data_IF_714832978199
#
_entry.id   IF_714832978199
#
_cell.length_a   1.000
_cell.length_b   1.000
_cell.length_c   1.000
_cell.angle_alpha   90.00
_cell.angle_beta   90.00
_cell.angle_gamma   90.00
#
_symmetry.space_group_name_H-M   'P 1'
#
loop_
_entity.id
_entity.type
_entity.pdbx_description
1 polymer ?
#
# COMPACT_ATOMS: atom_id res chain seq x y z
N UNK A 1 33.00 38.83 48.56
CA UNK A 1 31.66 38.98 48.69
C UNK A 1 30.97 37.19 47.58
N UNK A 2 30.42 37.08 48.35
CA UNK A 2 29.47 35.29 48.11
C UNK A 2 30.10 34.48 47.53
N UNK A 3 30.73 33.21 47.71
CA UNK A 3 30.59 32.19 48.87
C UNK A 3 29.30 31.12 47.98
N UNK A 4 29.54 30.12 47.30
CA UNK A 4 29.11 29.00 48.29
C UNK A 4 29.52 27.50 46.80
N UNK A 5 30.25 26.91 47.00
CA UNK A 5 30.26 25.34 47.08
C UNK A 5 30.62 24.37 47.85
N UNK A 6 29.39 23.40 48.53
CA UNK A 6 29.40 22.92 49.33
C UNK A 6 28.77 21.61 49.05
N UNK A 7 29.70 20.44 49.45
CA UNK A 7 29.76 18.96 49.40
C UNK A 7 28.61 18.60 49.94
N UNK A 8 28.03 17.40 49.16
CA UNK A 8 27.50 16.23 50.20
C UNK A 8 27.82 14.93 49.26
N UNK A 9 28.31 14.39 50.49
CA UNK A 9 28.35 12.99 50.57
C UNK A 9 27.28 12.20 50.91
N UNK A 10 26.78 11.25 50.55
CA UNK A 10 26.17 10.35 51.50
C UNK A 10 26.08 9.06 50.65
N UNK A 11 26.75 8.19 51.61
CA UNK A 11 27.00 6.68 51.56
C UNK A 11 25.71 5.91 51.33
N UNK A 12 25.60 4.99 50.32
CA UNK A 12 24.71 4.09 51.05
C UNK A 12 25.34 2.64 50.48
N UNK A 13 25.46 1.47 51.32
CA UNK A 13 25.97 0.30 51.23
C UNK A 13 24.94 -0.41 51.41
N UNK A 14 24.82 -1.58 50.83
CA UNK A 14 24.19 -2.92 51.17
C UNK A 14 22.98 -3.08 51.05
N UNK A 15 22.01 -3.90 50.61
CA UNK A 15 21.78 -5.67 50.61
C UNK A 15 21.47 -6.20 49.67
N UNK A 16 21.84 -7.20 49.00
CA UNK A 16 20.97 -8.71 48.46
C UNK A 16 19.36 -8.43 48.21
N UNK A 17 19.01 -9.03 46.67
CA UNK A 17 18.73 -9.94 46.07
C UNK A 17 18.79 -10.16 44.89
N UNK A 18 19.32 -10.87 44.08
CA UNK A 18 19.05 -12.50 43.65
C UNK A 18 17.81 -12.43 43.07
N UNK A 19 17.69 -12.11 41.84
CA UNK A 19 16.40 -12.13 41.06
C UNK A 19 16.69 -11.49 39.20
N UNK A 20 18.12 -12.17 38.90
CA UNK A 20 17.76 -12.14 36.81
C UNK A 20 18.46 -13.62 36.80
N UNK A 21 17.95 -15.01 37.32
CA UNK A 21 17.53 -15.96 36.42
C UNK A 21 16.60 -16.12 35.69
N UNK A 22 16.14 -15.29 34.52
CA UNK A 22 15.00 -15.56 33.89
C UNK A 22 15.65 -14.65 32.65
N UNK A 23 16.54 -14.91 32.34
CA UNK A 23 16.75 -14.87 30.50
C UNK A 23 17.62 -15.97 30.07
N UNK A 24 17.57 -17.56 30.47
CA UNK A 24 17.59 -18.29 29.95
C UNK A 24 17.09 -19.36 29.72
N UNK A 25 15.46 -19.11 29.03
CA UNK A 25 14.87 -20.04 28.13
C UNK A 25 14.11 -19.23 27.40
N UNK A 26 15.13 -19.07 26.12
CA UNK A 26 14.22 -19.78 24.62
C UNK A 26 15.07 -18.96 23.16
N UNK A 27 14.96 -20.07 22.49
CA UNK A 27 15.84 -19.85 21.59
C UNK A 27 17.34 -20.03 21.47
N UNK A 28 17.66 -21.45 21.67
CA UNK A 28 18.67 -22.08 21.10
C UNK A 28 18.30 -23.89 20.72
N UNK A 29 17.46 -23.47 19.56
CA UNK A 29 17.97 -24.54 18.92
C UNK A 29 17.95 -24.76 17.28
N UNK A 30 18.75 -24.62 16.54
CA UNK A 30 19.20 -25.08 14.99
C UNK A 30 19.46 -26.58 15.15
N UNK A 31 19.03 -27.16 13.95
CA UNK A 31 18.90 -28.56 12.58
C UNK A 31 18.92 -29.86 13.41
N UNK A 32 17.55 -30.03 12.41
CA UNK A 32 18.00 -31.58 11.47
C UNK A 32 16.81 -31.76 10.96
N UNK A 33 16.80 -31.79 9.76
CA UNK A 33 16.68 -33.05 9.15
C UNK A 33 15.12 -33.69 9.62
N UNK A 34 14.37 -34.19 9.14
CA UNK A 34 13.38 -34.94 8.85
C UNK A 34 12.12 -33.94 7.92
N UNK A 35 12.27 -34.21 6.95
CA UNK A 35 10.82 -34.28 5.42
C UNK A 35 11.29 -34.09 4.70
N UNK A 36 12.35 -34.99 3.76
CA UNK A 36 12.37 -35.67 2.78
C UNK A 36 12.41 -37.24 2.54
N UNK A 37 11.16 -37.49 2.16
CA UNK A 37 10.83 -39.02 1.79
C UNK A 37 9.42 -39.09 2.27
N UNK A 38 8.49 -38.83 1.38
CA UNK A 38 7.43 -39.23 1.38
C UNK A 38 6.02 -38.48 0.55
N UNK A 39 6.67 -38.62 -1.00
CA UNK A 39 5.59 -38.03 -1.80
C UNK A 39 6.40 -38.11 -2.91
N UNK A 40 6.70 -40.02 -2.73
CA UNK A 40 6.29 -40.40 -4.64
C UNK A 40 5.61 -41.64 -4.14
N UNK A 41 4.51 -40.56 -4.63
CA UNK A 41 3.46 -41.67 -4.97
C UNK A 41 1.91 -41.18 -5.42
N UNK A 42 1.74 -41.97 -6.98
CA UNK A 42 0.36 -41.38 -7.09
C UNK A 42 0.74 -39.56 -8.46
N UNK A 43 1.83 -39.13 -9.32
CA UNK A 43 0.93 -38.17 -9.72
C UNK A 43 0.48 -38.94 -11.01
N UNK A 44 -0.95 -39.18 -10.53
CA UNK A 44 -2.41 -39.37 -11.25
C UNK A 44 -2.23 -38.00 -11.87
N UNK A 45 -2.34 -38.21 -13.36
CA UNK A 45 -2.53 -37.45 -14.52
C UNK A 45 -3.37 -36.45 -13.37
N UNK A 46 -2.81 -35.40 -12.53
CA UNK A 46 -4.21 -33.91 -12.38
C UNK A 46 -4.40 -33.42 -13.76
N UNK A 47 -5.72 -33.58 -14.14
CA UNK A 47 -5.92 -32.41 -15.11
C UNK A 47 -5.47 -31.11 -15.10
N UNK A 48 -4.64 -30.76 -16.23
CA UNK A 48 -4.73 -29.25 -15.85
C UNK A 48 -5.49 -28.24 -15.76
N UNK A 49 -5.39 -27.98 -14.09
CA UNK A 49 -6.65 -26.87 -14.31
C UNK A 49 -7.09 -25.84 -15.48
N UNK A 50 -8.37 -25.85 -15.62
CA UNK A 50 -8.41 -25.27 -16.86
C UNK A 50 -8.68 -23.76 -16.64
N UNK A 51 -9.08 -23.25 -17.55
CA UNK A 51 -9.15 -21.41 -16.97
C UNK A 51 -10.34 -21.58 -16.10
N UNK A 52 -11.08 -20.39 -15.34
CA UNK A 52 -11.87 -20.34 -14.24
C UNK A 52 -13.39 -20.34 -15.03
N UNK A 53 -14.46 -20.66 -14.41
CA UNK A 53 -15.98 -21.17 -15.29
C UNK A 53 -16.22 -19.31 -15.09
N UNK A 54 -16.60 -19.09 -16.33
CA UNK A 54 -16.96 -17.83 -16.77
C UNK A 54 -18.59 -17.14 -15.52
N UNK A 55 -18.80 -18.07 -15.26
CA UNK A 55 -19.78 -17.60 -14.13
C UNK A 55 -19.69 -17.16 -12.72
N UNK A 56 -18.25 -17.90 -12.17
CA UNK A 56 -18.03 -17.70 -11.15
C UNK A 56 -17.17 -16.52 -11.28
N UNK A 57 -16.62 -15.99 -12.26
CA UNK A 57 -15.77 -14.76 -12.57
C UNK A 57 -17.20 -14.04 -12.30
N UNK A 58 -18.17 -13.69 -13.30
CA UNK A 58 -19.25 -12.51 -13.27
C UNK A 58 -19.80 -12.43 -11.90
N UNK A 59 -20.09 -13.10 -10.91
CA UNK A 59 -20.74 -13.54 -9.67
C UNK A 59 -19.55 -12.91 -9.02
N UNK A 60 -18.30 -12.98 -8.63
CA UNK A 60 -17.25 -12.31 -8.24
C UNK A 60 -16.90 -11.16 -8.75
N UNK A 61 -17.23 -10.30 -9.79
CA UNK A 61 -16.97 -9.05 -10.33
C UNK A 61 -18.59 -8.17 -9.78
N UNK A 62 -19.58 -8.97 -9.84
CA UNK A 62 -20.68 -8.22 -9.31
C UNK A 62 -21.04 -8.21 -7.85
N UNK A 63 -20.31 -8.44 -6.84
CA UNK A 63 -19.53 -8.39 -5.88
C UNK A 63 -18.69 -7.08 -5.53
N UNK A 64 -17.76 -7.39 -6.46
CA UNK A 64 -16.77 -6.02 -6.54
C UNK A 64 -17.06 -4.79 -6.98
N UNK A 65 -17.92 -4.92 -7.70
CA UNK A 65 -18.79 -3.29 -8.04
C UNK A 65 -19.66 -2.93 -6.95
N UNK A 66 -20.17 -3.71 -5.98
CA UNK A 66 -20.64 -3.40 -4.80
C UNK A 66 -19.78 -2.72 -3.87
N UNK A 67 -18.71 -3.16 -3.86
CA UNK A 67 -17.76 -2.37 -2.98
C UNK A 67 -17.69 -1.32 -1.88
N UNK A 68 -18.66 -0.07 -2.38
CA UNK A 68 -18.28 0.51 -1.86
C UNK A 68 -20.23 0.76 -1.15
N UNK A 69 -20.73 -0.20 -0.43
CA UNK A 69 -21.75 -0.29 0.27
C UNK A 69 -21.40 -0.83 1.61
N UNK A 70 -20.04 -0.83 1.98
CA UNK A 70 -19.17 -1.16 3.44
C UNK A 70 -18.22 -2.59 3.14
N UNK A 71 -17.56 -2.72 4.21
CA UNK A 71 -16.98 -3.60 4.85
C UNK A 71 -17.12 -5.08 4.55
N UNK A 72 -18.39 -5.38 4.85
CA UNK A 72 -18.84 -6.49 4.93
C UNK A 72 -18.96 -7.03 3.14
N UNK A 73 -19.28 -5.97 2.71
CA UNK A 73 -19.47 -6.17 0.65
C UNK A 73 -18.02 -6.81 0.46
N UNK A 74 -16.99 -5.69 0.66
CA UNK A 74 -15.75 -5.61 0.63
C UNK A 74 -15.30 -7.43 0.97
N UNK A 75 -15.80 -7.92 2.23
CA UNK A 75 -15.16 -9.18 2.44
C UNK A 75 -15.49 -9.97 1.71
N UNK A 76 -17.14 -10.06 1.53
CA UNK A 76 -17.75 -10.72 0.55
C UNK A 76 -17.40 -11.07 -0.61
N UNK A 77 -16.63 -9.79 -1.74
CA UNK A 77 -16.00 -10.30 -3.15
C UNK A 77 -14.24 -10.46 -2.42
N UNK A 78 -14.33 -10.65 -1.75
CA UNK A 78 -12.39 -11.05 -1.20
C UNK A 78 -12.65 -12.30 -1.03
N UNK A 79 -13.48 -13.03 -0.30
CA UNK A 79 -13.83 -14.58 -0.47
C UNK A 79 -14.09 -15.02 -1.84
N UNK A 80 -14.94 -14.50 -2.62
CA UNK A 80 -15.45 -14.64 -4.16
C UNK A 80 -14.08 -15.10 -4.80
N UNK A 81 -13.23 -13.39 -4.51
CA UNK A 81 -12.02 -13.83 -5.63
C UNK A 81 -10.99 -14.34 -5.11
N UNK A 82 -10.80 -14.86 -3.30
CA UNK A 82 -10.00 -15.98 -3.31
C UNK A 82 -10.22 -17.32 -3.29
N UNK A 83 -11.56 -17.51 -3.60
CA UNK A 83 -11.97 -18.87 -4.08
C UNK A 83 -10.99 -19.44 -5.47
N UNK A 84 -11.38 -18.29 -6.18
CA UNK A 84 -10.85 -18.11 -8.03
C UNK A 84 -9.38 -18.57 -7.90
N UNK A 85 -8.60 -18.10 -7.19
CA UNK A 85 -7.13 -17.57 -7.33
C UNK A 85 -6.47 -19.37 -7.05
N UNK A 86 -7.22 -19.85 -6.60
CA UNK A 86 -6.80 -21.74 -6.35
C UNK A 86 -6.29 -21.90 -7.66
N UNK A 87 -7.69 -21.91 -8.86
CA UNK A 87 -7.64 -22.55 -10.00
C UNK A 87 -7.01 -21.56 -11.06
N UNK A 88 -6.99 -19.93 -10.49
CA UNK A 88 -6.91 -19.27 -12.15
C UNK A 88 -5.49 -19.35 -12.79
N UNK A 89 -5.11 -18.96 -13.95
CA UNK A 89 -3.96 -18.86 -14.43
C UNK A 89 -3.99 -17.78 -15.81
N UNK A 90 -2.71 -17.65 -16.17
CA UNK A 90 -2.93 -16.45 -17.37
C UNK A 90 -3.03 -15.24 -16.89
N UNK A 91 -4.14 -15.43 -17.84
CA UNK A 91 -4.95 -13.43 -17.98
C UNK A 91 -5.90 -13.63 -17.00
N UNK A 92 -6.54 -14.61 -16.29
CA UNK A 92 -7.41 -14.95 -15.13
C UNK A 92 -6.54 -14.61 -14.00
N UNK A 93 -5.45 -15.33 -13.98
CA UNK A 93 -4.77 -14.84 -12.41
C UNK A 93 -4.35 -13.58 -12.14
N UNK A 94 -3.96 -13.10 -13.37
CA UNK A 94 -3.59 -11.48 -13.43
C UNK A 94 -4.98 -10.80 -12.59
N UNK A 95 -5.61 -11.29 -13.72
CA UNK A 95 -7.27 -10.45 -13.16
C UNK A 95 -7.93 -10.21 -11.50
N UNK A 96 -7.59 -11.92 -11.47
CA UNK A 96 -7.91 -11.88 -9.88
C UNK A 96 -7.50 -11.52 -8.78
N UNK A 97 -5.57 -11.69 -9.00
CA UNK A 97 -4.81 -10.93 -8.04
C UNK A 97 -5.13 -9.24 -8.00
N UNK A 98 -5.28 -8.79 -9.14
CA UNK A 98 -5.81 -7.08 -9.54
C UNK A 98 -6.60 -6.81 -8.25
N UNK A 99 -7.89 -7.77 -8.60
CA UNK A 99 -9.29 -7.45 -7.62
C UNK A 99 -8.59 -7.87 -6.55
N UNK A 100 -8.09 -8.57 -5.58
CA UNK A 100 -7.89 -9.23 -4.63
C UNK A 100 -7.34 -7.67 -4.14
N UNK A 101 -5.89 -7.30 -4.59
CA UNK A 101 -5.08 -6.21 -3.94
C UNK A 101 -5.78 -4.56 -4.46
N UNK A 102 -6.65 -4.39 -5.06
CA UNK A 102 -8.11 -3.39 -4.83
C UNK A 102 -8.79 -3.72 -4.33
N UNK A 103 -9.27 -4.51 -3.52
CA UNK A 103 -10.07 -4.98 -2.54
C UNK A 103 -9.56 -4.43 -0.85
N UNK A 104 -8.30 -4.96 -0.85
CA UNK A 104 -7.22 -4.54 -0.34
C UNK A 104 -6.94 -3.48 0.35
N UNK A 105 -6.41 -2.44 -1.32
CA UNK A 105 -6.79 -1.21 -0.83
C UNK A 105 -7.74 -0.38 -0.28
N UNK A 106 -8.68 -0.65 -0.94
CA UNK A 106 -10.14 -0.22 -0.91
C UNK A 106 -10.40 0.12 0.80
N UNK A 107 -10.40 -1.42 1.23
CA UNK A 107 -10.44 -1.55 2.55
C UNK A 107 -9.37 -0.51 3.90
N UNK A 108 -8.56 -1.19 3.25
CA UNK A 108 -6.96 -0.65 4.29
C UNK A 108 -6.62 0.96 3.99
N UNK A 109 -7.09 1.56 2.78
CA UNK A 109 -6.89 2.96 2.35
C UNK A 109 -8.44 3.79 2.60
N UNK A 110 -9.53 3.03 2.24
CA UNK A 110 -10.48 4.28 1.69
C UNK A 110 -11.37 4.03 2.81
N UNK A 111 -12.03 2.54 3.15
CA UNK A 111 -12.62 2.26 4.42
C UNK A 111 -12.19 2.85 5.98
N UNK A 112 -10.85 2.15 6.36
CA UNK A 112 -10.19 2.47 7.16
C UNK A 112 -9.66 4.04 7.47
N UNK A 113 -10.22 4.23 8.85
CA UNK A 113 -9.14 5.40 9.50
C UNK A 113 -7.79 5.33 9.90
N UNK A 114 -6.99 6.17 9.08
CA UNK A 114 -5.49 6.37 9.64
C UNK A 114 -4.74 5.87 10.37
N UNK A 115 -5.27 5.82 11.33
CA UNK A 115 -4.90 5.58 13.08
C UNK A 115 -5.52 3.95 13.11
N UNK A 116 -6.13 3.55 12.08
CA UNK A 116 -6.83 2.08 13.38
C UNK A 116 -5.14 1.00 12.24
N UNK A 117 -4.05 1.45 12.59
CA UNK A 117 -3.07 0.31 12.25
C UNK A 117 -2.63 -0.42 12.60
N UNK A 118 -3.56 -0.73 13.40
CA UNK A 118 -3.79 -2.25 13.97
C UNK A 118 -4.18 -3.50 12.67
N UNK A 119 -5.58 -2.34 12.47
CA UNK A 119 -6.59 -3.64 11.16
C UNK A 119 -5.84 -3.55 9.44
N UNK A 120 -5.28 -2.21 9.58
CA UNK A 120 -4.60 -2.03 8.09
C UNK A 120 -3.69 -2.60 7.53
N UNK A 121 -2.58 -3.01 8.70
CA UNK A 121 -1.65 -3.75 8.82
C UNK A 121 -1.43 -5.31 8.20
N UNK A 122 -2.59 -5.97 8.91
CA UNK A 122 -2.73 -7.18 8.31
C UNK A 122 -2.99 -7.29 6.62
N UNK A 123 -4.40 -6.72 6.72
CA UNK A 123 -4.10 -6.29 5.03
C UNK A 123 -3.57 -5.76 4.00
N UNK A 124 -2.90 -4.93 4.38
CA UNK A 124 -1.61 -4.49 3.45
C UNK A 124 -0.34 -5.40 3.45
N UNK A 125 -0.36 -6.60 4.28
CA UNK A 125 0.58 -7.72 4.50
C UNK A 125 0.14 -8.73 3.50
N UNK A 126 -1.23 -8.95 3.26
CA UNK A 126 -1.84 -9.79 2.28
C UNK A 126 -2.20 -9.52 1.12
N UNK A 127 -1.98 -8.11 1.06
CA UNK A 127 -1.84 -7.65 -0.74
C UNK A 127 -0.37 -7.34 -0.85
N UNK A 128 0.58 -7.13 -0.28
CA UNK A 128 2.25 -7.72 -0.63
C UNK A 128 1.82 -9.09 -1.08
N UNK A 129 1.95 -10.17 -0.37
CA UNK A 129 1.75 -11.43 -0.35
C UNK A 129 1.07 -12.20 -1.95
N UNK A 130 0.19 -11.46 -1.97
CA UNK A 130 -1.36 -12.02 -3.28
C UNK A 130 -0.27 -11.63 -4.24
N UNK A 131 0.21 -10.09 -4.58
CA UNK A 131 0.46 -9.68 -5.31
C UNK A 131 1.82 -10.56 -6.08
N UNK A 132 2.62 -11.50 -5.47
CA UNK A 132 3.78 -12.32 -5.42
C UNK A 132 3.05 -13.71 -6.70
N UNK A 133 2.05 -13.76 -6.38
CA UNK A 133 1.39 -14.90 -7.62
C UNK A 133 1.46 -14.65 -9.01
N UNK A 134 1.85 -13.37 -8.96
CA UNK A 134 1.84 -12.56 -10.73
C UNK A 134 3.31 -12.42 -11.31
N UNK A 135 4.20 -12.46 -10.19
CA UNK A 135 5.26 -12.42 -10.51
C UNK A 135 6.21 -13.08 -11.37
N UNK A 136 7.09 -12.11 -12.37
CA UNK A 136 7.32 -13.00 -13.57
C UNK A 136 6.74 -12.98 -15.07
N UNK A 137 4.93 -12.53 -14.75
CA UNK A 137 3.72 -12.94 -15.69
C UNK A 137 3.98 -12.14 -16.82
N UNK A 138 4.67 -11.96 -18.07
CA UNK A 138 5.08 -10.82 -18.31
C UNK A 138 4.31 -10.09 -18.63
N UNK A 139 2.69 -10.30 -18.97
CA UNK A 139 2.09 -9.57 -19.42
C UNK A 139 1.43 -8.52 -17.91
N UNK A 140 1.53 -9.16 -17.32
CA UNK A 140 1.36 -8.47 -15.59
C UNK A 140 2.49 -7.94 -15.15
N UNK A 141 3.12 -7.36 -15.83
CA UNK A 141 4.71 -6.35 -15.57
C UNK A 141 4.28 -5.37 -14.79
N UNK A 142 2.89 -4.10 -15.30
CA UNK A 142 2.35 -3.52 -14.86
C UNK A 142 1.73 -3.08 -13.80
N UNK A 143 0.76 -4.32 -13.37
CA UNK A 143 -0.09 -4.56 -12.43
C UNK A 143 1.17 -5.22 -11.29
N UNK A 144 1.89 -5.80 -11.96
CA UNK A 144 2.85 -6.33 -10.64
C UNK A 144 3.61 -5.51 -10.06
N UNK A 145 4.39 -4.26 -11.20
CA UNK A 145 5.03 -3.25 -10.19
C UNK A 145 4.17 -2.10 -9.75
N UNK A 146 2.96 -1.76 -9.98
CA UNK A 146 2.02 -0.91 -9.60
C UNK A 146 1.23 -1.37 -7.90
N UNK A 147 1.00 -2.72 -7.89
CA UNK A 147 0.49 -2.88 -6.80
C UNK A 147 1.21 -3.50 -5.90
N UNK A 148 2.43 -3.87 -6.45
CA UNK A 148 3.82 -3.96 -5.18
C UNK A 148 4.23 -3.16 -4.75
N UNK A 149 4.16 -1.60 -5.33
CA UNK A 149 4.99 -0.88 -4.58
C UNK A 149 3.97 -0.13 -3.48
N UNK A 150 2.57 0.21 -4.22
CA UNK A 150 1.38 0.75 -3.31
C UNK A 150 1.22 -0.37 -1.85
N UNK A 151 0.49 -1.38 -2.17
CA UNK A 151 0.75 -2.26 -1.14
C UNK A 151 2.18 -2.28 -0.17
N UNK A 152 3.24 -2.11 -0.69
CA UNK A 152 4.54 -2.12 0.30
C UNK A 152 4.72 -0.90 1.01
N UNK A 153 4.69 0.37 0.15
CA UNK A 153 4.11 1.67 1.17
C UNK A 153 3.16 1.64 1.92
N UNK A 154 1.94 1.15 2.15
CA UNK A 154 1.12 0.87 2.82
C UNK A 154 0.95 0.38 3.89
N UNK A 155 1.62 -0.81 3.87
CA UNK A 155 1.84 -1.89 5.03
C UNK A 155 2.86 -1.17 5.60
N UNK A 156 4.57 -0.32 5.21
CA UNK A 156 5.52 0.14 6.04
C UNK A 156 4.77 1.72 6.59
N UNK A 157 3.88 1.98 6.10
CA UNK A 157 2.84 3.53 6.83
C UNK A 157 1.95 3.02 8.08
N UNK A 158 1.73 1.48 8.08
CA UNK A 158 0.82 0.84 9.33
C UNK A 158 1.97 -0.06 9.86
N UNK A 159 3.21 0.05 9.66
CA UNK A 159 3.67 -0.78 10.18
C UNK A 159 4.21 -0.38 11.65
N UNK A 160 4.38 -1.48 12.87
CA UNK A 160 5.41 -0.78 14.23
C UNK A 160 6.53 -0.69 14.22
N UNK A 161 6.85 0.00 14.87
CA UNK A 161 8.73 -0.11 14.62
C UNK A 161 9.64 -1.26 14.66
N UNK A 162 9.24 -2.43 15.59
CA UNK A 162 9.38 -3.57 15.59
C UNK A 162 9.45 -4.49 13.92
N UNK A 163 8.53 -4.01 13.01
CA UNK A 163 7.97 -4.44 11.76
C UNK A 163 8.93 -3.78 10.83
N UNK A 164 9.36 -2.99 10.90
CA UNK A 164 10.07 -2.00 9.95
C UNK A 164 11.73 -2.69 10.26
N UNK A 165 11.95 -3.38 11.21
CA UNK A 165 13.43 -3.71 11.68
C UNK A 165 13.31 -4.78 10.38
N UNK A 166 12.94 -5.97 10.32
CA UNK A 166 12.95 -6.49 9.21
C UNK A 166 12.92 -6.40 7.97
N UNK A 167 11.96 -5.87 7.50
CA UNK A 167 11.23 -5.14 6.44
C UNK A 167 11.66 -3.85 5.83
N UNK A 168 12.03 -3.50 6.74
CA UNK A 168 13.04 -2.33 6.03
C UNK A 168 14.12 -2.23 4.93
N UNK A 169 15.32 -3.52 5.13
CA UNK A 169 16.28 -3.81 3.83
C UNK A 169 15.17 -3.99 2.60
N UNK A 170 14.20 -5.22 2.49
CA UNK A 170 13.59 -5.32 2.04
C UNK A 170 13.01 -4.56 0.88
N UNK A 171 12.00 -3.56 1.34
CA UNK A 171 11.63 -2.69 0.72
C UNK A 171 12.69 -1.87 0.09
N UNK A 172 13.74 -1.41 1.05
CA UNK A 172 14.66 -0.17 -0.06
C UNK A 172 15.17 -1.56 -0.92
N UNK A 173 15.61 -2.27 -0.79
CA UNK A 173 16.22 -3.41 -1.91
C UNK A 173 14.88 -3.01 -3.26
N UNK A 174 13.72 -3.31 -2.87
CA UNK A 174 12.96 -3.39 -4.20
C UNK A 174 12.81 -2.01 -4.79
N UNK A 175 12.62 -1.33 -3.79
CA UNK A 175 12.36 0.47 -4.16
C UNK A 175 13.40 0.80 -4.65
N UNK A 176 14.74 0.74 -4.65
CA UNK A 176 16.04 0.54 -5.44
C UNK A 176 15.84 0.18 -7.32
N UNK A 177 15.67 -0.84 -7.33
CA UNK A 177 14.75 -1.67 -8.63
C UNK A 177 13.73 -1.25 -8.74
N UNK A 178 13.17 0.08 -8.74
CA UNK A 178 11.81 0.93 -8.96
C UNK A 178 12.42 2.32 -9.82
N UNK A 179 13.30 3.07 -8.71
CA UNK A 179 13.82 4.25 -9.12
C UNK A 179 15.46 4.33 -9.28
N UNK A 180 15.46 5.29 -9.95
CA UNK A 180 17.36 5.81 -10.01
C UNK A 180 17.38 6.42 -9.01
N UNK A 181 18.81 6.78 -8.73
CA UNK A 181 18.69 7.65 -7.90
C UNK A 181 18.45 9.29 -7.64
N UNK A 182 18.40 9.08 -8.37
CA UNK A 182 17.46 11.25 -9.24
C UNK A 182 16.26 11.01 -9.09
N UNK A 183 15.21 9.31 -8.67
CA UNK A 183 13.93 9.06 -8.13
C UNK A 183 12.82 9.67 -9.47
N UNK A 184 13.86 9.13 -10.37
CA UNK A 184 13.23 8.53 -11.67
C UNK A 184 12.91 7.38 -11.70
N UNK A 185 11.67 6.79 -12.48
CA UNK A 185 11.36 5.61 -12.73
C UNK A 185 12.64 4.73 -13.47
N UNK A 186 13.00 3.99 -13.52
CA UNK A 186 13.76 3.47 -14.36
C UNK A 186 13.32 2.93 -15.84
N UNK A 187 13.79 3.06 -16.55
CA UNK A 187 13.88 3.00 -18.60
C UNK A 187 13.64 1.71 -18.44
N UNK A 188 14.33 0.75 -17.42
CA UNK A 188 14.66 -0.48 -17.84
C UNK A 188 13.06 -1.72 -17.63
N UNK A 189 12.20 -0.79 -16.74
CA UNK A 189 11.21 -1.61 -16.20
C UNK A 189 10.37 -1.78 -16.99
N UNK A 190 9.36 -2.91 -17.24
CA UNK A 190 8.32 -3.31 -18.52
C UNK A 190 7.06 -3.17 -17.10
N UNK A 191 7.10 -1.61 -16.84
CA UNK A 191 6.64 -0.82 -15.92
C UNK A 191 5.74 0.40 -16.92
N UNK A 192 4.39 0.88 -17.29
CA UNK A 192 3.85 1.73 -17.61
C UNK A 192 3.28 2.59 -16.23
N UNK A 193 3.99 3.52 -16.06
CA UNK A 193 3.45 4.63 -14.92
C UNK A 193 2.14 5.13 -15.01
N UNK A 194 1.49 5.25 -16.56
CA UNK A 194 0.12 5.23 -16.30
C UNK A 194 -0.96 4.77 -15.66
N UNK A 195 -0.62 3.44 -15.45
CA UNK A 195 -1.73 2.75 -14.62
C UNK A 195 -2.46 3.10 -13.44
N UNK A 196 -3.70 3.02 -13.48
CA UNK A 196 -4.49 3.84 -12.18
C UNK A 196 -4.56 5.38 -12.26
N UNK A 197 -4.61 5.82 -13.42
CA UNK A 197 -4.02 7.48 -13.72
C UNK A 197 -2.55 8.08 -12.96
N UNK A 198 -1.49 7.31 -13.54
CA UNK A 198 -0.25 7.68 -12.83
C UNK A 198 0.12 6.92 -11.19
N UNK A 199 -0.47 5.88 -10.82
CA UNK A 199 -0.67 5.23 -10.05
C UNK A 199 0.90 4.96 -8.86
N UNK A 200 1.68 5.22 -9.92
CA UNK A 200 3.59 4.34 -9.98
C UNK A 200 3.96 5.70 -9.35
N UNK A 201 3.73 7.23 -10.33
CA UNK A 201 4.43 8.36 -9.67
C UNK A 201 3.34 8.87 -8.54
N UNK A 202 1.86 8.98 -8.39
CA UNK A 202 1.49 9.21 -7.02
C UNK A 202 1.93 7.98 -5.57
N UNK A 203 2.52 7.30 -5.64
CA UNK A 203 2.69 6.17 -4.89
C UNK A 203 4.64 6.57 -4.44
N UNK A 204 5.20 7.20 -5.43
CA UNK A 204 6.76 7.54 -5.05
C UNK A 204 6.57 8.89 -4.72
N UNK A 205 5.73 9.40 -5.45
CA UNK A 205 5.44 10.98 -4.54
C UNK A 205 5.04 10.95 -3.02
N UNK A 206 4.45 10.18 -2.83
CA UNK A 206 3.68 9.93 -1.43
C UNK A 206 5.61 9.30 -0.31
N UNK A 207 5.68 8.66 -0.95
CA UNK A 207 7.37 7.96 -0.48
C UNK A 207 8.24 9.11 0.01
N UNK A 208 8.90 9.94 -1.43
CA UNK A 208 9.07 10.71 -1.03
C UNK A 208 9.10 12.36 -0.39
N UNK A 209 7.64 12.36 0.13
CA UNK A 209 7.09 13.35 0.76
C UNK A 209 7.51 12.80 2.50
N UNK A 210 7.43 11.74 2.26
CA UNK A 210 7.16 11.23 3.81
C UNK A 210 8.89 11.29 4.56
N UNK A 211 8.94 11.64 5.85
CA UNK A 211 10.05 11.81 6.66
C UNK A 211 10.66 10.71 6.90
N UNK A 212 10.18 9.82 7.02
CA UNK A 212 10.83 8.02 7.62
C UNK A 212 12.00 7.69 5.90
N UNK A 213 11.52 8.60 4.66
CA UNK A 213 11.80 7.66 3.62
C UNK A 213 13.49 7.71 3.78
N UNK A 214 14.12 8.47 4.01
CA UNK A 214 15.32 8.38 4.31
C UNK A 214 15.84 6.79 4.63
N UNK A 215 14.93 6.05 5.18
CA UNK A 215 15.27 4.62 5.37
C UNK A 215 15.35 3.99 4.28
N UNK A 216 15.19 4.30 3.11
CA UNK A 216 14.51 3.70 1.56
C UNK A 216 15.66 4.33 0.95
N UNK A 217 15.73 5.51 1.08
CA UNK A 217 16.52 6.12 -0.05
C UNK A 217 17.44 7.45 0.31
N UNK A 218 18.90 7.45 0.34
CA UNK A 218 19.48 8.82 0.90
C UNK A 218 19.39 10.10 -0.08
N UNK A 219 18.57 10.10 -0.61
CA UNK A 219 18.46 11.58 -1.56
C UNK A 219 17.05 11.61 -0.90
N UNK A 220 16.16 11.34 -0.18
CA UNK A 220 14.96 11.36 0.68
C UNK A 220 14.83 11.58 2.12
N UNK A 221 13.88 12.39 2.86
CA UNK A 221 12.26 13.28 2.04
C UNK A 221 13.30 14.07 0.91
N UNK A 222 12.35 14.60 0.00
CA UNK A 222 12.42 15.84 -1.15
C UNK A 222 11.21 15.99 -1.39
N UNK A 223 10.59 17.38 -1.07
CA UNK A 223 9.46 17.55 -0.82
C UNK A 223 8.90 18.44 -2.37
N UNK A 224 10.32 18.73 -3.17
CA UNK A 224 9.97 19.44 -4.09
C UNK A 224 9.85 18.34 -5.68
N UNK A 225 10.52 16.91 -5.02
CA UNK A 225 10.47 16.24 -6.10
C UNK A 225 9.15 15.34 -6.17
N UNK A 226 8.40 15.36 -4.83
CA UNK A 226 7.78 15.06 -4.47
C UNK A 226 6.03 15.56 -5.32
N UNK A 227 6.26 16.81 -5.05
CA UNK A 227 5.22 18.05 -5.62
C UNK A 227 5.54 17.72 -7.71
N UNK A 228 6.52 17.51 -7.89
CA UNK A 228 7.08 17.30 -9.80
C UNK A 228 6.43 15.77 -9.98
N UNK A 229 6.34 14.84 -8.98
CA UNK A 229 5.86 13.37 -9.48
C UNK A 229 4.31 13.15 -9.01
N UNK A 230 3.82 14.06 -8.45
CA UNK A 230 2.35 14.00 -8.47
C UNK A 230 2.07 14.89 -9.25
N UNK A 231 2.45 15.89 -9.87
CA UNK A 231 1.70 16.93 -10.66
C UNK A 231 1.96 15.98 -12.45
N UNK A 232 3.03 14.87 -12.51
CA UNK A 232 3.10 13.64 -13.29
C UNK A 232 1.92 12.64 -13.29
N UNK A 233 1.84 12.67 -12.41
CA UNK A 233 0.28 11.39 -11.82
C UNK A 233 -0.77 12.42 -12.44
N UNK A 234 -0.84 13.46 -11.72
CA UNK A 234 -2.05 14.47 -12.44
C UNK A 234 -2.24 14.29 -13.80
N UNK A 235 -0.91 14.95 -14.44
CA UNK A 235 -0.69 14.37 -16.51
C UNK A 235 -1.03 13.85 -16.66
N UNK A 236 -1.45 12.13 -16.23
CA UNK A 236 -0.87 11.41 -16.52
C UNK A 236 -2.18 11.07 -17.35
N UNK A 237 -2.01 10.53 -19.12
CA UNK A 237 -2.93 10.32 -19.67
C UNK A 237 -3.50 8.80 -19.57
N UNK A 238 -4.45 8.33 -19.89
CA UNK A 238 -5.00 6.84 -19.54
C UNK A 238 -3.97 6.09 -19.97
N UNK A 239 -4.00 5.18 -19.17
CA UNK A 239 -3.53 2.98 -19.52
C UNK A 239 -4.57 3.02 -20.71
N UNK A 240 -3.26 1.86 -21.55
CA UNK A 240 -4.06 1.20 -22.38
C UNK A 240 -5.24 0.39 -22.08
N UNK A 241 -6.39 0.61 -22.41
CA UNK A 241 -7.64 -0.47 -21.56
C UNK A 241 -8.37 0.30 -20.58
N UNK A 242 -7.89 1.23 -19.77
CA UNK A 242 -8.63 2.40 -18.72
C UNK A 242 -8.85 3.36 -19.41
N UNK A 243 -9.94 4.15 -18.95
CA UNK A 243 -10.99 4.63 -19.53
C UNK A 243 -10.47 6.07 -18.83
N UNK A 244 -9.78 6.10 -17.88
CA UNK A 244 -9.79 7.26 -17.00
C UNK A 244 -8.26 7.84 -17.22
N UNK A 245 -7.96 8.79 -16.91
CA UNK A 245 -6.90 9.47 -16.50
C UNK A 245 -6.47 9.45 -14.75
N UNK A 246 -4.97 10.31 -15.29
CA UNK A 246 -4.77 11.00 -13.81
C UNK A 246 -5.12 12.17 -13.39
N UNK A 247 -6.06 12.93 -14.23
CA UNK A 247 -7.12 13.91 -13.55
C UNK A 247 -8.31 13.63 -13.19
N UNK A 248 -8.96 12.36 -13.40
CA UNK A 248 -9.98 11.60 -12.82
C UNK A 248 -9.80 10.46 -11.86
N UNK A 249 -8.85 10.25 -11.44
CA UNK A 249 -7.96 9.80 -10.24
C UNK A 249 -7.77 10.80 -9.00
N UNK A 250 -9.22 11.02 -8.33
CA UNK A 250 -9.00 12.03 -7.10
C UNK A 250 -8.30 11.53 -5.87
N UNK A 251 -7.71 10.48 -6.02
CA UNK A 251 -6.48 9.98 -4.85
C UNK A 251 -5.52 11.00 -5.23
N UNK A 252 -5.07 11.24 -6.55
CA UNK A 252 -3.87 12.35 -7.12
C UNK A 252 -3.89 13.55 -6.22
N UNK A 253 -5.23 14.46 -6.17
CA UNK A 253 -5.87 15.63 -5.65
C UNK A 253 -5.05 15.31 -4.24
N UNK A 254 -5.84 14.01 -3.31
CA UNK A 254 -5.20 13.88 -1.67
C UNK A 254 -4.24 14.04 -2.01
N UNK A 255 -3.36 13.30 -2.50
CA UNK A 255 -2.09 13.00 -2.60
C UNK A 255 -1.28 14.64 -2.14
N UNK A 256 -1.65 15.27 -3.41
CA UNK A 256 -1.06 16.51 -3.48
C UNK A 256 -1.38 17.39 -2.29
N UNK A 257 -2.31 17.72 -1.82
CA UNK A 257 -2.83 18.46 -0.52
C UNK A 257 -2.19 17.68 0.43
N UNK A 258 -1.81 16.40 0.48
CA UNK A 258 -0.92 15.95 1.84
C UNK A 258 0.35 15.89 1.47
N UNK A 259 1.20 16.22 0.42
CA UNK A 259 2.84 16.94 0.20
C UNK A 259 2.47 18.36 0.51
N UNK A 260 1.60 19.04 -0.37
CA UNK A 260 1.67 20.56 -0.01
C UNK A 260 1.72 20.85 1.55
N UNK A 261 0.84 20.01 2.38
CA UNK A 261 0.57 20.48 3.97
C UNK A 261 2.12 20.09 4.18
N UNK A 262 2.81 19.52 3.71
CA UNK A 262 4.45 18.99 4.68
C UNK A 262 4.96 19.84 3.68
N UNK A 263 4.80 20.20 2.87
CA UNK A 263 6.08 21.84 2.33
C UNK A 263 5.16 23.00 3.19
N UNK A 264 4.45 23.04 4.51
CA UNK A 264 4.11 24.24 4.78
C UNK A 264 2.87 25.04 3.93
N UNK A 265 3.04 24.66 2.68
CA UNK A 265 1.65 25.24 1.76
C UNK A 265 0.15 24.98 2.07
N UNK A 266 0.18 25.61 3.39
CA UNK A 266 -0.94 25.07 4.16
C UNK A 266 -2.56 25.83 3.28
N UNK A 267 -2.38 27.01 3.09
CA UNK A 267 -3.16 27.47 1.80
C UNK A 267 -3.69 27.05 0.75
N UNK A 268 -2.72 26.52 -0.06
CA UNK A 268 -2.85 25.84 -0.98
C UNK A 268 -3.47 24.45 -1.19
N UNK A 269 -3.44 23.89 -0.01
CA UNK A 269 -3.27 22.85 0.26
C UNK A 269 -5.21 22.61 0.29
N UNK A 270 -5.38 23.54 1.56
CA UNK A 270 -7.18 24.14 1.87
C UNK A 270 -7.80 24.53 0.26
N UNK A 271 -7.26 24.97 -0.68
CA UNK A 271 -7.63 25.07 -1.20
C UNK A 271 -8.36 24.09 -2.59
N UNK A 272 -7.46 23.48 -2.56
CA UNK A 272 -7.31 22.09 -3.27
C UNK A 272 -8.37 20.94 -2.79
N UNK A 273 -8.11 21.00 -1.95
CA UNK A 273 -9.24 19.80 -1.06
C UNK A 273 -10.34 20.49 -1.13
N UNK A 274 -10.91 21.90 -0.58
CA UNK A 274 -12.55 22.46 -1.15
C UNK A 274 -12.74 22.15 -2.70
N UNK A 275 -11.85 22.31 -3.95
CA UNK A 275 -12.13 22.51 -4.72
C UNK A 275 -12.65 21.44 -5.10
N UNK A 276 -11.55 20.14 -4.71
CA UNK A 276 -12.01 18.94 -5.20
C UNK A 276 -12.99 17.65 -4.55
N UNK A 277 -13.26 18.51 -3.36
CA UNK A 277 -14.87 18.08 -2.70
C UNK A 277 -15.89 18.42 -3.84
N UNK A 278 -16.13 19.72 -3.77
CA UNK A 278 -17.13 20.27 -4.47
C UNK A 278 -17.41 19.44 -6.01
N UNK A 279 -15.95 19.51 -6.01
CA UNK A 279 -16.62 19.09 -8.04
C UNK A 279 -16.97 17.36 -7.73
N UNK A 280 -16.32 16.65 -6.80
CA UNK A 280 -16.77 15.50 -6.86
C UNK A 280 -18.47 15.19 -6.12
N UNK A 281 -19.05 16.17 -5.72
CA UNK A 281 -20.28 16.43 -4.70
C UNK A 281 -21.12 16.63 -6.47
N UNK A 282 -20.62 17.86 -7.05
CA UNK A 282 -21.36 18.05 -8.25
C UNK A 282 -21.58 16.72 -9.25
N UNK A 283 -20.32 16.02 -9.60
CA UNK A 283 -20.88 14.78 -10.65
C UNK A 283 -21.30 14.03 -9.71
N UNK A 284 -21.59 13.86 -8.47
CA UNK A 284 -22.15 13.05 -7.94
C UNK A 284 -23.61 12.77 -8.00
N UNK A 285 -23.90 14.08 -7.90
CA UNK A 285 -25.44 15.07 -7.84
C UNK A 285 -25.56 14.53 -9.15
N UNK A 286 -25.06 14.87 -10.27
CA UNK A 286 -25.05 14.61 -11.52
C UNK A 286 -24.87 13.64 -12.27
N UNK A 287 -24.83 12.67 -11.50
CA UNK A 287 -24.57 10.95 -12.01
C UNK A 287 -23.65 10.65 -12.87
N UNK A 288 -22.23 11.67 -12.98
CA UNK A 288 -21.30 12.20 -14.17
C UNK A 288 -20.25 11.44 -13.44
N UNK A 289 -20.10 10.51 -12.22
CA UNK A 289 -19.21 10.33 -11.44
C UNK A 289 -18.26 9.19 -12.32
N UNK A 290 -17.18 9.05 -12.41
CA UNK A 290 -16.48 7.92 -13.70
C UNK A 290 -16.94 7.03 -13.48
N UNK A 291 -17.33 5.85 -14.86
CA UNK A 291 -17.78 4.50 -14.26
C UNK A 291 -16.64 3.43 -13.84
N UNK A 292 -16.99 2.45 -12.87
CA UNK A 292 -16.45 1.85 -12.50
C UNK A 292 -15.14 1.93 -10.97
N UNK A 293 -15.11 3.36 -10.71
CA UNK A 293 -14.37 4.07 -9.80
C UNK A 293 -15.19 4.70 -8.84
N UNK A 294 -16.32 4.91 -9.17
CA UNK A 294 -17.37 5.58 -8.31
C UNK A 294 -17.13 5.34 -6.69
N UNK A 295 -16.75 3.94 -6.54
CA UNK A 295 -16.75 3.97 -4.58
C UNK A 295 -15.48 4.57 -4.52
N UNK A 296 -14.46 4.53 -4.87
CA UNK A 296 -13.22 5.40 -4.67
C UNK A 296 -13.54 7.09 -4.68
N UNK A 297 -14.36 6.84 -5.59
CA UNK A 297 -14.27 8.55 -5.85
C UNK A 297 -15.17 9.26 -4.34
N UNK A 298 -15.76 8.29 -4.16
CA UNK A 298 -16.81 8.75 -2.86
C UNK A 298 -16.52 8.73 -1.76
N UNK A 299 -15.14 7.22 -1.73
CA UNK A 299 -14.64 7.60 -0.22
C UNK A 299 -13.63 8.47 -0.16
N UNK A 300 -12.75 9.38 -1.77
CA UNK A 300 -11.66 10.26 -1.08
C UNK A 300 -12.58 11.44 -0.98
N UNK A 301 -13.62 12.07 -1.26
CA UNK A 301 -14.48 13.06 0.22
C UNK A 301 -14.18 12.81 1.45
N UNK A 302 -14.35 11.60 1.85
CA UNK A 302 -14.24 11.10 3.71
C UNK A 302 -13.04 11.66 4.09
N UNK A 303 -11.78 11.40 2.95
CA UNK A 303 -10.23 11.68 3.32
C UNK A 303 -9.90 12.69 3.59
N UNK A 304 -10.64 13.46 2.06
CA UNK A 304 -10.31 14.79 1.83
C UNK A 304 -10.32 15.72 2.86
N UNK A 305 -11.74 15.42 3.99
CA UNK A 305 -12.56 15.82 4.45
C UNK A 305 -11.94 16.03 5.83
N UNK A 306 -11.12 14.81 6.44
CA UNK A 306 -10.63 14.13 7.11
C UNK A 306 -9.33 15.08 7.18
N UNK A 307 -8.48 15.10 6.20
CA UNK A 307 -7.05 15.81 5.74
C UNK A 307 -7.44 17.44 6.43
N UNK A 308 -8.58 18.00 5.69
CA UNK A 308 -8.56 19.57 5.70
C UNK A 308 -9.16 19.96 7.44
N UNK A 309 -9.59 18.86 8.25
CA UNK A 309 -9.94 18.91 9.54
C UNK A 309 -8.61 18.90 10.43
N UNK A 310 -7.44 18.40 9.65
CA UNK A 310 -6.18 18.49 10.38
C UNK A 310 -5.14 20.61 9.77
N UNK A 311 -5.92 20.53 8.91
CA UNK A 311 -5.16 21.85 8.80
C UNK A 311 -5.67 23.16 9.29
#
# INVERSE_FOLDING_TARGET
>A
MVLRLSRFTSSFTSSSSSGASFLRSFLRSFIAVALIASFAGEVLANPRPGPVPASDLASAEELYQRRGEGRETVHQALAAWRKLLKDAKGTDLVHVVHRIASLDVFEGELLLRDDNKSERNPIFGECREVIERIAGVPEAADVYHYIKIMCSALWVESATPLQLIGIGSYFKQYFNTFVTSDMNLRPDLDADPRMQGGGIYRTIAGIAADPMSNMVHPALPSVDKAIELIDLAIASPNYPGEEYSGAEMYSNYRGKAEILIRAGRRAEARALLEQSIAEIEELAADGELPPGIEPETLAEVGKMRETLGRL
#
